data_IF_476231819310
#
_entry.id   IF_476231819310
#
_cell.length_a   1.000
_cell.length_b   1.000
_cell.length_c   1.000
_cell.angle_alpha   90.00
_cell.angle_beta   90.00
_cell.angle_gamma   90.00
#
_symmetry.space_group_name_H-M   'P 1'
#
loop_
_entity.id
_entity.type
_entity.pdbx_description
1 polymer ?
#
# COMPACT_ATOMS: atom_id res chain seq x y z
N UNK A 1 -2.10 24.86 -0.10
CA UNK A 1 -1.07 23.83 0.34
C UNK A 1 -1.97 22.79 0.46
N UNK A 2 -1.41 21.29 0.17
CA UNK A 2 -2.66 20.19 0.59
C UNK A 2 -1.69 19.41 1.95
N UNK A 3 -2.47 19.05 1.99
CA UNK A 3 -2.28 17.90 3.43
C UNK A 3 -2.62 16.53 3.60
N UNK A 4 -1.70 15.09 3.49
CA UNK A 4 -2.54 13.87 3.59
C UNK A 4 -2.52 14.04 5.76
N UNK A 5 -2.92 12.87 5.75
CA UNK A 5 -2.74 12.46 7.02
C UNK A 5 -2.32 10.71 7.31
N UNK A 6 -1.21 10.07 7.96
CA UNK A 6 -1.20 8.85 8.26
C UNK A 6 -2.07 8.28 9.16
N UNK A 7 -2.99 7.48 8.88
CA UNK A 7 -3.64 6.36 9.53
C UNK A 7 -2.36 5.49 10.44
N UNK A 8 -2.78 5.63 11.85
CA UNK A 8 -2.29 4.10 12.36
C UNK A 8 -2.60 2.69 11.71
N UNK A 9 -1.43 2.40 11.22
CA UNK A 9 -1.37 0.84 10.89
C UNK A 9 -0.67 -0.43 12.12
N UNK A 10 -0.02 -0.01 12.99
CA UNK A 10 1.07 -0.41 13.59
C UNK A 10 2.37 -0.79 13.45
N UNK A 11 2.53 -0.36 12.48
CA UNK A 11 3.80 0.07 11.47
C UNK A 11 5.07 0.41 12.53
N UNK A 12 4.61 1.72 13.00
CA UNK A 12 5.18 2.61 13.77
C UNK A 12 5.15 2.23 15.41
N UNK A 13 4.67 1.77 15.74
CA UNK A 13 4.13 0.95 17.26
C UNK A 13 2.99 1.63 17.87
N UNK A 14 2.13 2.35 16.58
CA UNK A 14 1.21 3.50 17.02
C UNK A 14 -0.19 2.81 17.52
N UNK A 15 -0.17 1.21 17.41
CA UNK A 15 -1.26 0.69 17.75
C UNK A 15 -1.32 -0.12 19.39
N UNK A 16 -0.13 0.01 20.05
CA UNK A 16 0.23 -0.91 20.49
C UNK A 16 -0.52 -1.12 21.84
N UNK A 17 -1.19 -0.28 22.32
CA UNK A 17 -1.96 -0.02 23.69
C UNK A 17 -3.08 -0.22 23.61
N UNK A 18 -3.53 -0.46 22.44
CA UNK A 18 -5.12 -0.61 21.67
C UNK A 18 -5.06 -2.55 21.56
N UNK A 19 -6.47 -2.44 22.33
CA UNK A 19 -6.97 -4.19 22.09
C UNK A 19 -6.94 -4.45 20.74
N UNK A 20 -6.22 -5.68 20.17
CA UNK A 20 -6.61 -5.94 18.77
C UNK A 20 -7.79 -6.43 18.13
N UNK A 21 -8.96 -6.41 19.08
CA UNK A 21 -10.49 -6.43 18.69
C UNK A 21 -10.31 -4.88 18.27
N UNK A 22 -10.64 -3.76 19.04
CA UNK A 22 -10.45 -2.42 18.81
C UNK A 22 -9.90 -1.66 17.91
N UNK A 23 -8.58 -2.24 17.27
CA UNK A 23 -7.74 -1.88 16.85
C UNK A 23 -8.34 -1.23 14.95
N UNK A 24 -9.22 -1.78 14.34
CA UNK A 24 -9.94 -1.56 13.47
C UNK A 24 -11.05 -0.57 13.80
N UNK A 25 -11.54 -0.14 14.71
CA UNK A 25 -12.25 0.52 14.80
C UNK A 25 -11.61 1.71 15.39
N UNK A 26 -10.58 2.21 15.74
CA UNK A 26 -10.19 3.19 15.78
C UNK A 26 -9.24 3.84 14.57
N UNK A 27 -8.45 2.81 13.97
CA UNK A 27 -8.21 3.51 12.21
C UNK A 27 -9.57 4.26 11.60
N UNK A 28 -10.73 2.91 11.48
CA UNK A 28 -11.78 3.61 10.77
C UNK A 28 -12.70 4.86 11.19
N UNK A 29 -12.06 5.10 12.96
CA UNK A 29 -12.67 6.46 12.99
C UNK A 29 -12.09 7.50 12.73
N UNK A 30 -10.63 7.35 12.88
CA UNK A 30 -9.57 8.61 12.52
C UNK A 30 -9.91 8.83 10.77
N UNK A 31 -9.86 7.32 10.01
CA UNK A 31 -10.19 7.48 8.56
C UNK A 31 -11.57 8.41 8.38
N UNK A 32 -12.68 8.16 9.16
CA UNK A 32 -13.48 9.23 8.75
C UNK A 32 -13.30 10.43 9.73
N UNK A 33 -13.02 10.54 10.15
CA UNK A 33 -12.22 12.22 11.03
C UNK A 33 -12.01 12.57 9.95
N UNK A 34 -10.59 12.48 9.60
CA UNK A 34 -9.92 12.58 8.63
C UNK A 34 -10.61 13.25 7.47
N UNK A 35 -11.43 12.35 6.46
CA UNK A 35 -12.57 12.24 5.58
C UNK A 35 -13.31 13.70 5.94
N UNK A 36 -13.61 14.14 6.89
CA UNK A 36 -14.83 14.78 7.55
C UNK A 36 -14.30 15.95 7.64
N UNK A 37 -12.46 16.24 7.59
CA UNK A 37 -11.96 17.47 8.49
C UNK A 37 -11.15 18.19 7.28
N UNK A 38 -10.25 18.52 7.38
CA UNK A 38 -9.49 19.56 6.30
C UNK A 38 -8.61 18.94 5.86
N UNK A 39 -8.47 17.50 5.61
CA UNK A 39 -7.18 16.75 5.36
C UNK A 39 -7.80 16.09 3.77
N UNK A 40 -6.75 16.76 3.07
CA UNK A 40 -7.52 16.04 1.35
C UNK A 40 -7.11 14.90 0.94
N UNK A 41 -6.18 13.47 2.19
CA UNK A 41 -5.35 12.90 1.72
C UNK A 41 -5.73 11.25 2.81
N UNK A 42 -5.86 10.59 3.01
CA UNK A 42 -5.27 9.45 4.15
C UNK A 42 -4.16 8.55 3.57
N UNK A 43 -3.13 8.27 4.10
CA UNK A 43 -2.10 7.28 3.69
C UNK A 43 -1.78 6.31 4.83
N UNK A 44 -1.28 5.33 3.89
CA UNK A 44 -0.60 3.87 5.28
C UNK A 44 0.77 3.32 4.33
N UNK A 45 1.15 3.06 5.13
CA UNK A 45 2.60 2.24 4.79
C UNK A 45 2.03 0.64 4.05
N UNK A 46 2.94 0.20 3.28
CA UNK A 46 2.90 -0.80 2.54
C UNK A 46 4.32 -1.81 3.48
N UNK A 47 3.48 -2.04 4.43
CA UNK A 47 5.10 -3.13 5.42
C UNK A 47 3.87 -4.00 5.99
N UNK A 48 4.42 -5.05 7.01
CA UNK A 48 3.77 -6.52 7.51
C UNK A 48 4.65 -6.78 8.95
N UNK A 49 6.02 -6.00 9.47
CA UNK A 49 6.52 -5.26 10.62
C UNK A 49 6.76 -3.80 11.11
N UNK A 50 7.24 -4.08 12.58
CA UNK A 50 6.94 -3.03 12.90
C UNK A 50 8.70 -2.56 12.32
N UNK A 51 8.83 -1.28 13.08
CA UNK A 51 9.90 -0.56 12.72
C UNK A 51 9.97 0.35 13.92
N UNK A 52 11.33 0.32 14.66
CA UNK A 52 12.66 0.39 14.01
C UNK A 52 13.42 -0.98 13.90
N UNK A 53 12.39 -1.69 14.92
CA UNK A 53 12.97 -3.46 14.96
C UNK A 53 11.97 -4.23 14.46
N UNK A 54 11.63 -5.73 14.35
CA UNK A 54 10.09 -6.20 13.89
C UNK A 54 9.80 -6.72 15.90
N UNK A 55 8.64 -7.09 15.69
CA UNK A 55 7.93 -7.38 17.27
C UNK A 55 7.13 -8.31 17.12
N UNK A 56 6.25 -8.62 17.83
CA UNK A 56 5.13 -9.35 18.29
C UNK A 56 3.77 -8.49 17.52
N UNK A 57 3.87 -7.21 17.61
CA UNK A 57 2.88 -5.86 17.45
C UNK A 57 2.16 -6.38 15.98
N UNK A 58 0.85 -6.14 16.03
CA UNK A 58 0.00 -5.93 15.17
C UNK A 58 0.72 -5.07 13.71
N UNK A 59 1.01 -5.16 12.67
CA UNK A 59 0.66 -4.47 11.41
C UNK A 59 0.20 -4.87 10.18
N UNK A 60 -0.54 -4.48 9.79
CA UNK A 60 -1.99 -4.59 9.00
C UNK A 60 -1.89 -4.27 7.78
N UNK A 61 -2.14 -4.91 6.68
CA UNK A 61 -1.81 -5.09 5.28
C UNK A 61 -2.37 -3.75 4.67
N UNK A 62 -1.68 -2.69 3.89
CA UNK A 62 -2.06 -1.81 3.27
C UNK A 62 -3.11 -2.08 2.32
N UNK A 63 -2.96 -2.64 1.56
CA UNK A 63 -3.94 -2.88 0.42
C UNK A 63 -5.55 -3.20 0.94
N UNK A 64 -5.29 -3.85 1.66
CA UNK A 64 -6.39 -4.61 2.25
C UNK A 64 -6.96 -2.96 2.79
N UNK A 65 -6.38 -2.65 3.75
CA UNK A 65 -6.93 -1.47 4.81
C UNK A 65 -7.43 0.17 3.83
N UNK A 66 -6.74 -0.28 2.71
CA UNK A 66 -7.25 1.22 1.52
C UNK A 66 -8.59 0.62 0.99
N UNK A 67 -9.15 -0.42 0.93
CA UNK A 67 -10.32 -1.33 0.00
C UNK A 67 -11.05 -0.42 1.34
N UNK A 68 -10.70 -0.78 2.90
CA UNK A 68 -11.67 -0.71 3.89
C UNK A 68 -12.13 0.85 4.07
N UNK A 69 -10.52 1.57 4.02
CA UNK A 69 -11.25 2.90 4.00
C UNK A 69 -11.95 3.37 2.77
N UNK A 70 -11.63 2.90 1.58
CA UNK A 70 -12.36 3.55 0.64
C UNK A 70 -14.08 2.82 0.87
N UNK A 71 -14.47 2.13 1.37
CA UNK A 71 -15.90 1.57 1.43
C UNK A 71 -16.21 2.62 2.59
N UNK A 72 -15.93 2.92 3.56
CA UNK A 72 -15.82 3.97 4.78
C UNK A 72 -15.58 5.67 4.83
N UNK A 73 -15.15 5.99 3.66
CA UNK A 73 -15.07 7.36 3.44
C UNK A 73 -15.69 8.09 2.25
N UNK A 74 -16.00 9.56 2.09
CA UNK A 74 -16.33 9.67 0.51
C UNK A 74 -15.74 10.71 -0.03
N UNK A 75 -14.95 11.37 0.33
CA UNK A 75 -13.88 12.60 -0.08
C UNK A 75 -12.47 12.15 -0.09
N UNK A 76 -11.73 12.18 0.97
CA UNK A 76 -10.59 12.04 1.06
C UNK A 76 -9.78 11.38 0.26
N UNK A 77 -8.21 11.24 -0.19
CA UNK A 77 -7.77 10.60 -1.37
C UNK A 77 -7.06 9.54 -0.93
N UNK A 78 -7.21 8.46 -1.11
CA UNK A 78 -6.34 7.09 -0.25
C UNK A 78 -5.07 6.61 -1.32
N UNK A 79 -4.21 6.76 -0.26
CA UNK A 79 -2.54 6.09 -1.03
C UNK A 79 -1.84 5.75 -0.17
N UNK A 80 -0.43 5.08 -0.59
CA UNK A 80 0.44 4.33 0.15
C UNK A 80 1.81 5.01 -0.26
N UNK A 81 2.95 4.98 0.60
CA UNK A 81 3.82 5.61 1.08
C UNK A 81 4.88 4.69 1.27
N UNK A 82 5.81 3.88 0.63
CA UNK A 82 5.13 3.65 -0.86
C UNK A 82 4.63 2.15 -0.97
N UNK A 83 3.92 1.70 -1.97
CA UNK A 83 3.70 0.65 -2.29
C UNK A 83 5.22 -0.40 -2.80
N UNK A 84 5.24 -1.18 -2.56
CA UNK A 84 6.53 -1.86 -2.44
C UNK A 84 6.34 -2.88 -4.24
N UNK A 85 7.03 -2.43 -5.02
CA UNK A 85 6.34 -3.58 -5.99
C UNK A 85 7.06 -5.48 -6.05
N UNK A 86 8.06 -5.38 -5.13
CA UNK A 86 8.75 -6.78 -5.04
C UNK A 86 7.71 -7.49 -4.10
N UNK A 87 6.61 -7.21 -4.10
CA UNK A 87 5.71 -7.57 -2.48
C UNK A 87 4.52 -8.58 -3.52
N UNK A 88 4.32 -8.11 -4.80
CA UNK A 88 3.38 -8.55 -5.32
C UNK A 88 3.51 -8.48 -7.42
N UNK A 89 3.22 -9.67 -7.48
CA UNK A 89 3.28 -9.84 -9.10
C UNK A 89 2.41 -8.00 -9.46
N UNK A 90 3.29 -7.44 -10.57
CA UNK A 90 2.74 -6.33 -11.11
C UNK A 90 1.08 -6.23 -11.64
N UNK A 91 0.82 -7.37 -12.51
CA UNK A 91 -0.42 -6.97 -13.24
C UNK A 91 -1.35 -7.65 -12.31
N UNK A 92 -1.18 -8.39 -10.86
CA UNK A 92 -2.03 -8.48 -9.62
C UNK A 92 -2.05 -6.90 -9.19
N UNK A 93 -0.88 -6.37 -9.06
CA UNK A 93 -1.20 -5.63 -8.04
C UNK A 93 -2.50 -4.70 -9.03
N UNK A 94 -1.80 -3.81 -10.39
CA UNK A 94 -2.57 -3.39 -11.27
C UNK A 94 -4.30 -3.53 -11.07
N UNK A 95 -4.48 -4.64 -10.57
CA UNK A 95 -5.77 -5.47 -10.77
C UNK A 95 -6.76 -4.84 -9.16
N UNK A 96 -5.81 -5.25 -8.58
CA UNK A 96 -6.43 -4.62 -7.03
C UNK A 96 -6.21 -3.04 -6.65
N UNK A 97 -5.74 -2.52 -7.37
CA UNK A 97 -5.33 -1.30 -7.38
C UNK A 97 -6.76 -0.23 -8.23
N UNK A 98 -6.98 -0.93 -9.03
CA UNK A 98 -8.01 -0.39 -10.12
C UNK A 98 -9.32 -1.08 -9.19
N UNK A 99 -9.56 -1.93 -7.92
CA UNK A 99 -10.93 -2.80 -7.61
C UNK A 99 -10.58 -1.61 -6.75
N UNK A 100 -9.78 -1.06 -5.85
CA UNK A 100 -9.63 -0.22 -4.65
C UNK A 100 -10.33 1.29 -4.98
N UNK A 101 -9.77 1.55 -6.44
CA UNK A 101 -10.27 2.70 -7.09
C UNK A 101 -11.19 2.96 -7.24
N UNK A 102 -12.37 1.47 -7.73
CA UNK A 102 -13.86 1.60 -8.43
C UNK A 102 -14.61 1.79 -7.10
N UNK A 103 -13.91 1.13 -6.06
CA UNK A 103 -14.32 0.62 -4.64
C UNK A 103 -14.54 2.03 -4.20
N UNK A 104 -13.37 2.90 -3.87
CA UNK A 104 -13.71 4.42 -3.75
C UNK A 104 -14.44 5.43 -4.71
N UNK A 105 -14.83 5.11 -5.66
CA UNK A 105 -15.15 6.38 -6.65
C UNK A 105 -14.40 7.17 -7.37
N UNK A 106 -12.73 6.27 -7.64
CA UNK A 106 -11.44 6.99 -8.01
C UNK A 106 -10.78 7.88 -7.53
N UNK A 107 -10.86 7.70 -6.33
CA UNK A 107 -10.20 8.36 -4.71
C UNK A 107 -8.45 7.41 -4.83
N UNK A 108 -8.34 6.58 -5.15
CA UNK A 108 -6.79 6.10 -4.95
C UNK A 108 -5.67 7.03 -5.76
N UNK A 109 -4.60 6.98 -5.26
CA UNK A 109 -3.14 7.59 -5.15
C UNK A 109 -2.20 6.63 -5.07
N UNK A 110 -1.57 5.79 -6.05
CA UNK A 110 -0.50 5.49 -6.41
C UNK A 110 0.92 5.40 -6.16
N UNK A 111 0.85 5.65 -4.97
CA UNK A 111 2.38 5.71 -4.52
C UNK A 111 3.25 4.27 -4.92
N UNK A 112 4.06 4.57 -4.86
CA UNK A 112 5.32 2.88 -5.59
C UNK A 112 6.29 2.79 -5.32
N UNK A 113 7.33 2.30 -4.88
CA UNK A 113 8.91 1.76 -4.87
C UNK A 113 9.21 0.48 -4.84
N UNK A 114 11.13 0.54 -4.58
CA UNK A 114 11.56 -0.52 -4.99
C UNK A 114 11.61 -1.18 -3.50
N UNK A 115 11.33 -0.91 -2.49
CA UNK A 115 11.13 -1.80 -1.37
C UNK A 115 12.84 -1.33 -0.54
N UNK A 116 12.75 -1.49 0.44
CA UNK A 116 13.51 -1.04 1.47
C UNK A 116 13.86 -2.32 2.45
N UNK A 117 13.08 -2.67 3.19
CA UNK A 117 13.36 -3.20 4.85
C UNK A 117 13.52 -4.85 4.19
N UNK A 118 14.56 -4.89 4.19
CA UNK A 118 15.40 -6.25 4.00
C UNK A 118 14.51 -7.44 4.72
N UNK A 119 14.09 -7.34 6.38
CA UNK A 119 13.75 -8.39 7.14
C UNK A 119 12.31 -8.98 6.06
N UNK A 120 11.81 -8.00 6.03
CA UNK A 120 10.54 -8.36 5.47
C UNK A 120 10.36 -8.97 4.30
N UNK A 121 11.35 -8.90 3.35
CA UNK A 121 11.79 -9.57 2.38
C UNK A 121 12.24 -11.15 2.25
N UNK A 122 13.14 -11.15 3.28
CA UNK A 122 13.31 -12.70 3.56
C UNK A 122 12.34 -12.89 4.53
N UNK A 123 11.72 -12.44 5.52
CA UNK A 123 10.48 -13.06 6.48
C UNK A 123 9.24 -13.80 5.09
N UNK A 124 9.69 -13.02 4.60
CA UNK A 124 8.16 -13.65 3.87
C UNK A 124 8.40 -14.17 2.19
N UNK A 125 9.70 -14.54 1.96
CA UNK A 125 10.49 -15.57 0.94
C UNK A 125 10.67 -14.57 -0.09
N UNK A 126 10.52 -13.91 -0.30
CA UNK A 126 10.85 -12.96 -1.88
C UNK A 126 12.34 -13.04 -1.88
N UNK A 127 13.10 -12.97 -0.86
CA UNK A 127 14.51 -13.18 -1.10
C UNK A 127 14.82 -11.53 -1.03
N UNK A 128 15.93 -10.59 -0.87
CA UNK A 128 16.66 -9.42 -0.81
C UNK A 128 17.56 -9.22 -2.39
N UNK A 129 17.43 -8.42 -3.67
CA UNK A 129 17.86 -8.26 -4.43
C UNK A 129 18.58 -7.04 -4.48
N UNK A 130 19.77 -7.14 -5.07
CA UNK A 130 20.38 -5.97 -4.73
C UNK A 130 19.64 -4.71 -5.35
N UNK A 131 19.74 -3.56 -4.94
CA UNK A 131 19.01 -2.41 -5.13
C UNK A 131 18.59 -1.64 -7.01
N UNK A 132 19.78 -1.96 -7.64
CA UNK A 132 20.09 -1.69 -9.00
C UNK A 132 18.73 -2.92 -9.67
N UNK A 133 18.94 -4.30 -9.43
CA UNK A 133 17.35 -5.07 -9.49
C UNK A 133 15.69 -4.95 -8.80
N UNK A 134 16.23 -4.18 -7.71
CA UNK A 134 15.12 -3.85 -7.06
C UNK A 134 14.05 -2.77 -7.86
N UNK A 135 15.36 -1.26 -8.34
CA UNK A 135 14.96 -0.52 -9.15
C UNK A 135 14.37 -0.68 -10.86
N UNK A 136 14.97 -1.91 -11.27
CA UNK A 136 14.58 -2.53 -12.63
C UNK A 136 13.38 -3.65 -12.57
N UNK A 137 12.94 -4.60 -11.44
CA UNK A 137 11.56 -4.06 -10.95
C UNK A 137 10.70 -3.09 -10.84
N UNK A 138 11.13 -2.25 -10.22
CA UNK A 138 9.94 -1.24 -10.04
C UNK A 138 9.33 -0.65 -11.61
N UNK A 139 10.73 -0.66 -12.56
CA UNK A 139 10.35 0.19 -14.05
C UNK A 139 9.60 -0.45 -14.30
N UNK A 140 10.04 -2.39 -14.82
CA UNK A 140 8.75 -3.28 -15.87
C UNK A 140 7.83 -3.15 -15.07
N UNK A 141 7.71 -3.49 -13.58
CA UNK A 141 6.69 -3.21 -12.93
C UNK A 141 5.41 -1.75 -13.41
N UNK A 142 5.83 -0.95 -13.01
CA UNK A 142 5.03 0.03 -13.72
C UNK A 142 4.71 0.48 -14.87
N UNK A 143 5.60 0.06 -15.80
CA UNK A 143 5.41 -0.54 -17.43
C UNK A 143 3.82 -1.27 -17.42
N UNK A 144 4.46 -2.60 -16.93
CA UNK A 144 2.92 -3.28 -17.14
C UNK A 144 1.83 -3.13 -16.34
N UNK A 145 1.53 -2.16 -15.21
CA UNK A 145 0.63 -1.48 -14.82
C UNK A 145 -0.34 -0.44 -15.39
N UNK A 146 0.56 0.63 -15.96
CA UNK A 146 0.34 1.60 -16.72
C UNK A 146 -0.38 1.16 -18.23
N UNK A 147 0.31 0.00 -18.66
CA UNK A 147 -0.39 -0.65 -19.77
C UNK A 147 -1.95 -1.00 -19.31
N UNK A 148 -1.83 -2.21 -18.37
CA UNK A 148 -2.86 -2.68 -17.91
C UNK A 148 -4.26 -1.77 -17.70
N UNK A 149 -3.76 -0.48 -17.28
CA UNK A 149 -4.84 0.32 -16.64
C UNK A 149 -4.88 1.28 -18.11
N UNK A 150 -4.09 1.39 -19.01
CA UNK A 150 -4.71 2.06 -20.04
C UNK A 150 -5.54 1.86 -21.37
N UNK A 151 -4.61 0.43 -21.37
CA UNK A 151 -5.26 -0.28 -22.68
C UNK A 151 -6.22 -1.83 -22.40
N UNK A 152 -6.44 -2.11 -20.87
CA UNK A 152 -6.93 -3.11 -20.74
C UNK A 152 -6.14 -4.41 -20.50
N UNK A 153 -4.98 -4.54 -20.71
CA UNK A 153 -4.53 -6.09 -21.00
C UNK A 153 -2.35 -5.25 -21.03
N UNK A 154 -2.12 -5.95 -20.46
CA UNK A 154 -0.20 -5.50 -20.76
C UNK A 154 0.24 -6.93 -21.10
N UNK A 155 1.28 -6.53 -21.42
CA UNK A 155 2.42 -7.68 -22.35
C UNK A 155 4.11 -7.15 -22.25
N UNK A 156 4.50 -8.23 -21.09
CA UNK A 156 5.92 -7.68 -21.04
C UNK A 156 6.87 -9.15 -21.43
N UNK A 157 7.90 -9.28 -22.08
CA UNK A 157 8.88 -9.92 -21.57
C UNK A 157 9.73 -9.69 -21.03
N UNK A 158 9.79 -9.08 -19.97
CA UNK A 158 10.68 -8.49 -19.32
C UNK A 158 11.72 -9.93 -18.18
N UNK A 159 12.88 -9.13 -17.83
CA UNK A 159 14.14 -9.70 -17.28
C UNK A 159 13.27 -10.43 -16.06
N UNK A 160 12.45 -9.87 -15.18
CA UNK A 160 11.76 -9.74 -13.63
C UNK A 160 10.17 -9.84 -13.61
N UNK A 161 9.87 -9.57 -14.88
CA UNK A 161 8.34 -9.80 -15.14
C UNK A 161 7.86 -10.39 -16.21
N UNK A 162 7.18 -11.79 -16.53
CA UNK A 162 6.63 -11.35 -17.99
C UNK A 162 5.18 -11.96 -17.91
N UNK A 163 4.77 -11.31 -18.84
CA UNK A 163 2.82 -11.27 -18.81
C UNK A 163 2.47 -11.07 -20.17
#
# INVERSE_FOLDING_TARGET
MRFGLFIPQGWRHDLVDIDPDEQWGVMKRLAQHADAGPWESIWVYDHFHTVPVPSEEATHEAWTLMAAFGAVTERARLGQMCTCMGYRNPAYLAKVAATVDHVSGGRVEMGIGGGWYEHEWNAYGYGFPEIGDRLRMLDEGVQIMKQAWSEGTATLDGRYYQV
#
